data_IF_874196328867
#
_entry.id   IF_874196328867
#
_cell.length_a   1.000
_cell.length_b   1.000
_cell.length_c   1.000
_cell.angle_alpha   90.00
_cell.angle_beta   90.00
_cell.angle_gamma   90.00
#
_symmetry.space_group_name_H-M   'P 1'
#
loop_
_entity.id
_entity.type
_entity.pdbx_description
1 polymer ?
#
# COMPACT_ATOMS: atom_id res chain seq x y z
N UNK A 1 9.97 27.14 -12.16
CA UNK A 1 9.64 26.21 -13.04
C UNK A 1 9.04 25.47 -12.69
N UNK A 2 7.55 24.70 -13.08
CA UNK A 2 7.35 23.83 -12.34
C UNK A 2 7.83 22.37 -13.60
N UNK A 3 8.27 21.56 -12.53
CA UNK A 3 8.50 19.97 -13.64
C UNK A 3 6.97 19.62 -13.59
N UNK A 4 6.60 19.65 -14.77
CA UNK A 4 5.13 18.69 -15.20
C UNK A 4 5.92 17.52 -15.31
N UNK A 5 5.76 16.45 -13.92
CA UNK A 5 5.95 15.01 -13.84
C UNK A 5 4.69 14.37 -15.31
N UNK A 6 5.21 14.16 -16.07
CA UNK A 6 4.65 13.22 -17.26
C UNK A 6 4.25 11.88 -15.98
N UNK A 7 2.98 11.99 -15.42
CA UNK A 7 1.99 10.73 -15.08
C UNK A 7 1.80 9.80 -15.78
N UNK A 8 1.40 8.43 -16.07
CA UNK A 8 0.90 7.69 -16.75
C UNK A 8 -0.50 6.72 -16.32
N UNK A 9 -0.93 6.16 -16.87
CA UNK A 9 -1.46 5.00 -16.04
C UNK A 9 -1.57 3.96 -16.67
N UNK A 10 -1.22 2.80 -15.95
CA UNK A 10 -0.83 1.47 -16.47
C UNK A 10 -2.01 0.99 -15.64
N UNK A 11 -2.18 -0.64 -16.46
CA UNK A 11 -3.38 -1.36 -15.82
C UNK A 11 -2.38 -2.51 -15.26
N UNK A 12 -3.51 -3.14 -14.76
CA UNK A 12 -2.07 -4.61 -14.23
C UNK A 12 -3.58 -5.31 -14.06
N UNK A 13 -3.58 -7.04 -14.75
CA UNK A 13 -4.25 -7.38 -14.46
C UNK A 13 -3.95 -8.97 -13.74
N UNK A 14 -5.04 -9.78 -13.10
CA UNK A 14 -4.91 -10.48 -12.29
C UNK A 14 -5.71 -12.07 -12.62
N UNK A 15 -5.40 -12.72 -12.31
CA UNK A 15 -5.94 -13.81 -13.06
C UNK A 15 -6.05 -15.66 -12.13
N UNK A 16 -7.57 -16.13 -11.79
CA UNK A 16 -7.34 -16.69 -10.67
C UNK A 16 -7.65 -18.07 -10.95
N UNK A 17 -8.11 -18.98 -10.14
CA UNK A 17 -8.54 -20.27 -11.39
C UNK A 17 -9.91 -19.60 -11.65
N UNK A 18 -11.06 -20.51 -12.38
CA UNK A 18 -12.07 -20.12 -13.12
C UNK A 18 -11.94 -19.34 -13.68
N UNK A 19 -12.85 -18.24 -14.48
CA UNK A 19 -13.16 -17.23 -14.64
C UNK A 19 -13.19 -16.10 -13.62
N UNK A 20 -12.48 -15.71 -12.50
CA UNK A 20 -12.33 -14.87 -11.95
C UNK A 20 -10.64 -14.17 -12.22
N UNK A 21 -11.24 -12.61 -12.94
CA UNK A 21 -10.06 -12.35 -12.98
C UNK A 21 -10.45 -10.35 -12.18
N UNK A 22 -9.52 -9.70 -12.37
CA UNK A 22 -9.80 -7.87 -12.14
C UNK A 22 -8.88 -7.32 -12.69
N UNK A 23 -8.49 -6.19 -12.48
CA UNK A 23 -8.27 -4.93 -12.98
C UNK A 23 -7.97 -3.81 -12.05
N UNK A 24 -6.74 -3.43 -11.87
CA UNK A 24 -6.06 -2.28 -10.95
C UNK A 24 -5.66 -1.13 -12.27
N UNK A 25 -6.24 0.01 -12.36
CA UNK A 25 -5.67 0.94 -12.94
C UNK A 25 -4.45 1.45 -11.61
N UNK A 26 -3.19 2.00 -12.36
CA UNK A 26 -2.32 2.77 -11.50
C UNK A 26 -1.84 3.98 -12.00
N UNK A 27 -1.80 4.88 -11.17
CA UNK A 27 -1.38 6.27 -11.96
C UNK A 27 -0.23 6.34 -11.21
N UNK A 28 1.06 6.70 -12.45
CA UNK A 28 2.18 6.18 -11.98
C UNK A 28 3.26 7.24 -13.00
N UNK A 29 4.52 7.33 -12.49
CA UNK A 29 5.77 8.21 -13.46
C UNK A 29 6.39 6.98 -13.90
N UNK A 30 6.68 7.25 -15.16
CA UNK A 30 7.74 6.26 -15.72
C UNK A 30 9.65 6.83 -15.28
N UNK A 31 9.54 8.13 -14.44
CA UNK A 31 10.89 7.92 -13.96
C UNK A 31 10.78 7.84 -12.58
N UNK A 32 12.27 7.40 -12.30
CA UNK A 32 12.61 6.08 -10.86
C UNK A 32 12.13 7.70 -9.59
N UNK A 33 11.23 8.43 -9.92
CA UNK A 33 11.18 9.48 -8.90
C UNK A 33 10.96 8.48 -7.41
N UNK A 34 10.85 8.48 -6.34
CA UNK A 34 10.95 7.74 -4.93
C UNK A 34 8.84 7.91 -4.77
N UNK A 35 8.51 6.64 -4.88
CA UNK A 35 6.88 6.91 -4.44
C UNK A 35 6.00 6.58 -5.30
N UNK A 36 6.10 7.37 -6.44
CA UNK A 36 4.76 7.12 -7.97
C UNK A 36 5.47 5.95 -9.14
N UNK A 37 6.61 5.18 -8.79
CA UNK A 37 6.96 3.97 -9.94
C UNK A 37 6.72 3.21 -9.18
N UNK A 38 6.23 1.89 -9.79
CA UNK A 38 5.50 0.57 -9.61
C UNK A 38 6.53 -0.14 -9.75
N UNK A 39 7.03 -0.63 -8.40
CA UNK A 39 8.48 -1.25 -8.24
C UNK A 39 7.78 -2.48 -8.49
N UNK A 40 8.80 -3.68 -8.85
CA UNK A 40 8.51 -5.04 -9.36
C UNK A 40 7.89 -6.03 -7.93
N UNK A 41 9.01 -5.34 -6.18
CA UNK A 41 8.23 -6.56 -5.30
C UNK A 41 6.74 -5.98 -5.30
N UNK A 42 5.77 -5.25 -5.67
CA UNK A 42 4.62 -4.35 -5.56
C UNK A 42 3.80 -5.23 -6.39
N UNK A 43 3.99 -5.41 -7.85
CA UNK A 43 3.15 -6.09 -8.51
C UNK A 43 2.66 -7.93 -7.97
N UNK A 44 4.44 -8.14 -7.66
CA UNK A 44 4.78 -9.61 -6.77
C UNK A 44 3.80 -9.96 -5.77
N UNK A 45 4.01 -8.90 -4.48
CA UNK A 45 2.79 -9.23 -3.52
C UNK A 45 1.36 -8.50 -4.03
N UNK A 46 0.99 -8.34 -4.75
CA UNK A 46 -0.49 -7.78 -5.22
C UNK A 46 -1.03 -9.22 -6.03
N UNK A 47 0.36 -9.88 -6.84
CA UNK A 47 -0.16 -11.24 -7.40
C UNK A 47 -0.27 -12.04 -6.05
N UNK A 48 0.65 -12.19 -4.87
CA UNK A 48 0.44 -13.24 -3.75
C UNK A 48 -1.03 -12.41 -3.05
N UNK A 49 -1.92 -11.22 -2.99
CA UNK A 49 -2.80 -10.90 -2.78
C UNK A 49 -3.77 -11.69 -3.18
N UNK A 50 -4.04 -11.67 -4.82
CA UNK A 50 -4.94 -12.05 -5.44
C UNK A 50 -5.05 -13.31 -5.78
N UNK A 51 -4.59 -13.96 -5.62
CA UNK A 51 -3.94 -16.09 -5.59
C UNK A 51 -4.61 -16.27 -4.25
N UNK A 52 -4.32 -15.60 -2.97
CA UNK A 52 -4.60 -15.76 -1.87
C UNK A 52 -5.79 -15.02 -0.90
N UNK A 53 -6.72 -14.43 -1.75
CA UNK A 53 -7.79 -13.70 -1.68
C UNK A 53 -8.83 -14.20 -0.80
N UNK A 54 -8.68 -15.32 -0.29
CA UNK A 54 -9.76 -16.05 0.49
C UNK A 54 -9.01 -15.35 2.28
N UNK A 55 -8.12 -15.31 2.12
CA UNK A 55 -7.34 -15.10 3.31
C UNK A 55 -7.57 -13.39 3.56
N UNK A 56 -7.80 -12.69 2.50
CA UNK A 56 -7.65 -11.43 2.90
C UNK A 56 -9.14 -10.56 3.08
N UNK A 57 -10.31 -11.15 2.23
CA UNK A 57 -11.45 -10.94 2.62
C UNK A 57 -12.01 -10.42 3.82
N UNK A 58 -12.73 -9.80 4.16
CA UNK A 58 -12.98 -9.43 5.59
C UNK A 58 -12.05 -8.82 6.64
N UNK A 59 -10.63 -8.78 6.20
CA UNK A 59 -9.84 -8.54 7.13
C UNK A 59 -9.50 -6.88 7.07
N UNK A 60 -8.82 -6.77 8.17
CA UNK A 60 -7.70 -5.17 8.30
C UNK A 60 -6.71 -5.25 7.67
N UNK A 61 -6.44 -4.39 7.10
CA UNK A 61 -5.08 -4.21 5.97
C UNK A 61 -4.33 -3.07 6.29
N UNK A 62 -3.22 -2.63 7.02
CA UNK A 62 -2.16 -1.38 6.81
C UNK A 62 -1.05 -1.66 5.65
N UNK A 63 -1.18 -0.94 5.15
CA UNK A 63 0.15 -0.90 3.91
C UNK A 63 1.09 0.21 4.11
N UNK A 64 2.01 -0.48 4.19
CA UNK A 64 3.36 0.75 5.47
C UNK A 64 4.13 0.81 3.37
N UNK A 65 4.55 2.11 3.42
CA UNK A 65 5.18 2.54 2.09
C UNK A 65 4.62 2.17 0.84
N UNK A 66 3.43 2.14 0.87
CA UNK A 66 2.11 2.03 -0.21
C UNK A 66 2.90 2.44 -1.34
N UNK A 67 3.69 3.54 -1.47
CA UNK A 67 3.28 4.21 -3.13
C UNK A 67 2.56 4.40 -3.76
N UNK A 68 2.59 4.06 -4.78
CA UNK A 68 1.47 3.87 -5.79
C UNK A 68 0.35 2.91 -5.58
N UNK A 69 0.24 1.84 -4.16
CA UNK A 69 -0.64 1.34 -3.58
C UNK A 69 -1.52 0.13 -4.49
N UNK A 70 -0.93 -0.74 -5.29
CA UNK A 70 -1.10 -1.70 -6.08
C UNK A 70 -1.42 -2.59 -5.40
N UNK A 71 -0.34 -3.45 -3.96
CA UNK A 71 -1.24 -4.73 -3.25
C UNK A 71 -2.52 -4.56 -2.25
N UNK A 72 -2.80 -3.17 -1.88
CA UNK A 72 -3.38 -2.32 -1.12
C UNK A 72 -4.62 -2.42 -1.79
N UNK A 73 -4.94 -1.95 -2.66
CA UNK A 73 -5.95 -1.72 -4.26
C UNK A 73 -6.40 -3.31 -4.61
N UNK A 74 -5.63 -3.82 -4.47
CA UNK A 74 -5.68 -5.32 -5.02
C UNK A 74 -6.74 -6.24 -3.39
N UNK A 75 -5.84 -5.85 -2.17
CA UNK A 75 -6.78 -5.98 -1.01
C UNK A 75 -7.74 -5.71 -0.90
N UNK A 76 -8.12 -4.24 -1.27
CA UNK A 76 -9.61 -3.26 -1.16
C UNK A 76 -10.49 -4.23 -2.24
N UNK A 77 -9.93 -4.62 -3.31
CA UNK A 77 -10.77 -5.07 -4.21
C UNK A 77 -11.35 -6.48 -3.60
N UNK A 78 -10.97 -7.79 -3.19
CA UNK A 78 -10.99 -8.99 -2.55
C UNK A 78 -12.05 -8.78 -0.88
N UNK A 79 -12.43 -7.53 -1.01
CA UNK A 79 -13.15 -7.10 0.13
C UNK A 79 -12.27 -6.76 1.40
N UNK A 80 -10.99 -6.48 1.84
CA UNK A 80 -10.03 -6.02 2.64
C UNK A 80 -11.03 -4.55 2.68
N UNK A 81 -10.47 -4.27 4.70
CA UNK A 81 -10.61 -3.06 4.86
C UNK A 81 -9.31 -2.19 5.19
N UNK A 82 -8.62 -1.66 3.63
CA UNK A 82 -7.49 -1.41 3.63
C UNK A 82 -6.72 0.32 4.20
N UNK A 83 -6.53 0.69 5.32
CA UNK A 83 -5.33 1.52 5.00
C UNK A 83 -3.86 1.79 4.50
N UNK A 84 -4.02 2.85 3.47
CA UNK A 84 -2.69 2.76 2.89
C UNK A 84 -1.90 4.01 3.27
N UNK A 85 -0.75 3.80 3.60
CA UNK A 85 0.50 4.41 4.35
C UNK A 85 1.64 4.84 3.45
N UNK A 86 2.33 6.22 2.87
CA UNK A 86 3.39 6.48 3.01
C UNK A 86 3.72 7.74 3.71
N UNK A 87 4.89 8.11 3.45
CA UNK A 87 5.66 9.20 4.37
C UNK A 87 4.92 10.91 3.87
N UNK A 88 4.19 10.81 5.38
CA UNK A 88 3.20 12.26 5.61
C UNK A 88 4.26 13.30 4.86
N UNK A 89 5.60 13.65 4.59
CA UNK A 89 6.37 14.65 4.06
C UNK A 89 6.27 14.83 2.42
N UNK A 90 5.30 13.80 1.77
CA UNK A 90 5.32 13.83 0.32
C UNK A 90 4.03 13.87 0.00
N UNK A 91 3.36 15.27 0.32
CA UNK A 91 1.39 15.08 -0.18
C UNK A 91 1.18 14.62 -1.45
N UNK A 92 2.07 14.81 -2.30
CA UNK A 92 2.08 14.15 -4.11
C UNK A 92 1.87 13.02 -3.90
N UNK A 93 2.48 12.25 -3.03
CA UNK A 93 2.24 10.77 -3.43
C UNK A 93 0.67 10.25 -2.32
N UNK A 94 0.28 11.08 -1.37
CA UNK A 94 -0.50 10.56 -0.56
C UNK A 94 -2.08 11.06 -1.58
N UNK A 95 -1.26 12.25 -2.55
CA UNK A 95 -2.65 12.45 -2.98
C UNK A 95 -2.97 11.58 -4.67
N UNK A 96 -1.61 11.19 -5.24
CA UNK A 96 -2.08 10.09 -5.85
C UNK A 96 -2.67 8.83 -5.54
N UNK A 97 -2.04 8.36 -4.12
CA UNK A 97 -3.08 7.16 -3.84
C UNK A 97 -4.40 7.53 -3.48
N UNK A 98 -5.30 8.68 -3.24
CA UNK A 98 -6.46 8.81 -3.17
C UNK A 98 -6.93 9.23 -4.60
N UNK A 99 -6.52 9.52 -5.55
CA UNK A 99 -6.71 9.64 -7.07
C UNK A 99 -6.65 8.19 -7.71
N UNK A 100 -6.01 7.54 -7.17
CA UNK A 100 -5.65 6.14 -7.55
C UNK A 100 -6.69 5.28 -7.02
N UNK A 101 -7.23 5.27 -5.83
CA UNK A 101 -8.56 4.48 -5.46
C UNK A 101 -9.65 5.15 -5.80
N UNK A 102 -10.10 6.38 -5.92
CA UNK A 102 -11.13 6.82 -7.01
C UNK A 102 -11.35 6.10 -8.38
N UNK A 103 -10.15 6.50 -9.29
CA UNK A 103 -10.20 5.73 -10.33
C UNK A 103 -10.19 3.97 -10.50
N UNK A 104 -10.00 3.16 -9.21
CA UNK A 104 -10.55 2.28 -9.41
C UNK A 104 -12.12 1.79 -8.51
N UNK A 105 -12.58 2.82 -8.01
CA UNK A 105 -13.98 2.90 -7.10
C UNK A 105 -13.53 2.05 -5.74
N UNK A 106 -12.43 2.34 -5.33
CA UNK A 106 -12.29 1.25 -3.86
C UNK A 106 -12.20 2.70 -2.83
N UNK A 107 -12.82 2.04 -1.67
CA UNK A 107 -12.76 2.97 -0.41
C UNK A 107 -11.84 2.39 0.52
N UNK A 108 -10.57 3.42 -0.03
CA UNK A 108 -9.04 3.00 1.24
C UNK A 108 -9.11 4.20 1.84
N UNK A 109 -8.34 4.07 3.68
CA UNK A 109 -8.18 4.78 4.27
C UNK A 109 -6.31 5.23 3.66
N UNK A 110 -6.61 6.57 3.69
CA UNK A 110 -5.15 7.08 2.77
C UNK A 110 -4.17 8.56 4.31
N UNK A 111 -3.27 7.84 4.80
CA UNK A 111 -2.83 7.75 5.62
C UNK A 111 -1.67 8.44 5.86
N UNK A 112 -0.58 9.85 6.19
CA UNK A 112 0.87 9.97 6.02
C UNK A 112 0.93 9.61 7.28
N UNK A 113 2.29 8.36 7.18
CA UNK A 113 2.66 7.61 8.46
C UNK A 113 4.52 7.82 7.95
N UNK A 114 4.95 8.82 8.54
CA UNK A 114 6.75 9.16 8.50
C UNK A 114 7.29 7.89 9.20
N UNK A 115 7.69 7.19 9.28
CA UNK A 115 8.92 5.92 9.73
C UNK A 115 9.66 6.55 10.75
N UNK A 116 9.57 6.51 12.12
CA UNK A 116 10.13 6.49 13.35
C UNK A 116 8.95 8.25 13.84
N UNK A 117 8.15 8.49 13.12
CA UNK A 117 7.41 9.35 14.25
C UNK A 117 6.02 8.38 14.50
N UNK A 118 5.58 8.55 15.47
CA UNK A 118 4.65 7.56 15.93
C UNK A 118 3.77 8.39 16.57
N UNK A 119 2.44 8.90 16.17
CA UNK A 119 1.43 9.46 16.77
C UNK A 119 0.01 8.60 17.29
N UNK A 120 -0.70 8.82 17.86
CA UNK A 120 -1.74 8.24 18.47
C UNK A 120 -2.81 7.18 17.58
N UNK A 121 -3.06 8.16 16.04
CA UNK A 121 -3.75 7.75 15.12
C UNK A 121 -3.57 6.27 14.89
N UNK A 122 -1.90 6.00 14.75
CA UNK A 122 -1.22 4.89 13.74
C UNK A 122 -1.61 3.80 15.08
N UNK A 123 -1.04 4.12 16.46
CA UNK A 123 -1.45 2.97 17.11
C UNK A 123 -2.78 2.35 17.57
N UNK A 124 -4.12 3.35 17.05
CA UNK A 124 -4.82 2.40 17.04
C UNK A 124 -5.68 1.53 15.62
N UNK A 125 -4.82 1.39 14.85
CA UNK A 125 -5.48 0.79 13.98
C UNK A 125 -5.44 -0.58 13.89
N UNK A 126 -4.81 -1.04 15.00
CA UNK A 126 -4.63 -2.54 15.25
C UNK A 126 -5.00 -3.51 14.03
N UNK A 127 -3.93 -3.46 12.56
CA UNK A 127 -4.73 -4.00 11.40
C UNK A 127 -3.88 -6.43 11.93
N UNK A 128 -5.21 -6.73 10.93
CA UNK A 128 -4.94 -7.67 10.81
C UNK A 128 -3.76 -8.35 10.13
N UNK A 129 -3.59 -8.04 9.23
CA UNK A 129 -2.87 -8.04 8.48
C UNK A 129 -1.62 -6.74 7.92
N UNK A 130 -0.39 -6.72 7.43
CA UNK A 130 0.30 -5.54 7.18
C UNK A 130 1.54 -5.77 6.37
N UNK A 131 1.58 -5.22 4.95
CA UNK A 131 1.68 -5.14 3.61
C UNK A 131 2.72 -4.19 3.92
N UNK A 132 4.14 -4.52 3.06
CA UNK A 132 4.84 -3.93 2.44
C UNK A 132 6.21 -4.12 1.56
N UNK A 133 5.70 -3.38 0.13
CA UNK A 133 6.72 -3.74 -1.24
C UNK A 133 7.94 -3.44 -1.28
N UNK A 134 8.92 -3.73 -0.76
CA UNK A 134 10.36 -2.76 -1.09
C UNK A 134 10.22 -1.97 -0.14
N UNK A 135 9.65 -1.88 1.23
CA UNK A 135 10.05 -1.00 1.88
C UNK A 135 11.50 -0.73 2.93
N UNK A 136 12.40 -1.93 2.79
CA UNK A 136 13.82 -2.05 2.94
C UNK A 136 14.99 -2.03 2.36
N UNK A 137 14.78 -0.53 1.80
CA UNK A 137 15.63 0.02 0.62
C UNK A 137 16.72 0.94 1.01
N UNK A 138 16.62 1.55 2.39
CA UNK A 138 17.46 2.55 2.47
C UNK A 138 18.17 1.74 4.00
N UNK A 139 19.44 1.31 4.19
CA UNK A 139 20.00 1.36 5.00
C UNK A 139 20.16 2.14 6.33
N UNK A 140 19.63 3.17 6.71
CA UNK A 140 19.14 4.17 7.58
C UNK A 140 18.47 4.31 9.13
N UNK A 141 18.08 2.90 8.94
CA UNK A 141 17.46 2.36 10.17
C UNK A 141 15.94 1.93 9.59
N UNK A 142 15.67 1.74 8.16
CA UNK A 142 14.18 1.28 7.93
C UNK A 142 14.03 0.28 8.39
N UNK A 143 15.03 -0.98 8.78
CA UNK A 143 14.85 -2.08 8.78
C UNK A 143 14.50 -2.12 10.73
N UNK A 144 14.79 -1.20 11.55
CA UNK A 144 14.57 -1.45 12.94
C UNK A 144 13.28 -0.48 13.01
N UNK A 145 12.88 0.36 12.15
CA UNK A 145 11.53 0.60 12.46
C UNK A 145 10.37 -0.18 12.17
N UNK A 146 10.75 -0.79 10.93
CA UNK A 146 9.75 -1.69 10.56
C UNK A 146 9.50 -3.18 11.61
N UNK A 147 10.76 -3.72 12.28
CA UNK A 147 10.62 -4.60 13.16
C UNK A 147 9.81 -4.12 14.36
N UNK A 148 10.26 -2.88 14.69
CA UNK A 148 9.24 -2.53 15.82
C UNK A 148 8.19 -2.71 15.91
N UNK A 149 7.49 -2.11 14.64
CA UNK A 149 6.09 -2.10 14.10
C UNK A 149 5.06 -3.60 14.05
N UNK A 150 6.57 -4.39 13.34
CA UNK A 150 6.21 -6.33 13.59
C UNK A 150 5.71 -6.50 14.86
N UNK A 151 6.48 -5.73 15.93
CA UNK A 151 6.63 -6.54 17.44
C UNK A 151 5.82 -5.58 18.14
N UNK A 152 5.93 -4.15 17.93
CA UNK A 152 4.46 -3.43 18.16
C UNK A 152 2.87 -3.57 18.26
N UNK A 153 2.78 -4.77 17.30
CA UNK A 153 1.10 -4.96 16.88
C UNK A 153 1.15 -6.04 17.41
N UNK A 154 2.02 -7.36 17.19
CA UNK A 154 2.06 -8.39 17.45
C UNK A 154 1.68 -8.79 19.18
N UNK A 155 1.79 -7.60 19.59
CA UNK A 155 2.37 -7.55 21.46
C UNK A 155 1.13 -7.01 21.83
N UNK A 156 0.33 -5.74 20.75
CA UNK A 156 -0.51 -5.42 21.66
C UNK A 156 -1.94 -6.41 22.11
N UNK A 157 -1.84 -6.70 23.51
CA UNK A 157 -2.82 -7.73 23.87
C UNK A 157 -4.06 -7.08 23.52
N UNK A 158 -4.69 -8.71 22.93
CA UNK A 158 -6.35 -8.37 22.83
C UNK A 158 -7.40 -8.17 24.17
N UNK A 159 -7.48 -6.75 24.27
CA UNK A 159 -9.03 -7.01 25.50
C UNK A 159 -10.05 -7.74 24.83
#
# INVERSE_FOLDING_TARGET
MMTTTTTTISQHNFYGAGDSETCISIIENLKEEYGLFVWPCSVILAEYVWQHRSRFRDSSILELGAGTSLPGLVAAKVGANVTLTDDATKPEVLDNMRRVCELNKLNCNVLGLTWGVWDAPILDLRPNIILGADVLYDSSGSFHLFLFWVLAFSFSPCE
#
